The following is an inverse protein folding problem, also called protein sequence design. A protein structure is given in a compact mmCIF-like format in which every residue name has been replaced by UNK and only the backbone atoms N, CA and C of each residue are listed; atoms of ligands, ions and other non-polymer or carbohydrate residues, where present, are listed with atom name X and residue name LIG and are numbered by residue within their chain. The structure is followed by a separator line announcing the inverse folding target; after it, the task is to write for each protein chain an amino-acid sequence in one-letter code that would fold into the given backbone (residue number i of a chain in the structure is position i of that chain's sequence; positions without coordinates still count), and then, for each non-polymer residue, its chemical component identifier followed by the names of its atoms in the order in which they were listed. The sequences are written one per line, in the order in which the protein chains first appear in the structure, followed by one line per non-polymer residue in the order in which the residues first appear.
data_IF_657155879328
#
_entry.id   IF_657155879328
#
_cell.length_a   1.000
_cell.length_b   1.000
_cell.length_c   1.000
_cell.angle_alpha   90.00
_cell.angle_beta   90.00
_cell.angle_gamma   90.00
#
_symmetry.space_group_name_H-M   'P 1'
#
loop_
_entity.id
_entity.type
_entity.pdbx_description
1 polymer ?
#
# COMPACT_ATOMS: atom_id res chain seq x y z
N UNK A 1 -0.90 46.73 -12.65
CA UNK A 1 -0.77 46.06 -11.52
C UNK A 1 -0.12 44.31 -11.59
N UNK A 2 1.58 43.76 -11.59
CA UNK A 2 1.77 42.92 -11.69
C UNK A 2 1.54 41.92 -10.83
N UNK A 3 1.01 40.78 -11.31
CA UNK A 3 0.38 39.29 -10.05
C UNK A 3 2.24 39.08 -9.01
N UNK A 4 1.90 39.48 -8.23
CA UNK A 4 3.05 39.18 -6.81
C UNK A 4 3.47 37.26 -7.11
N UNK A 5 3.05 36.98 -7.54
CA UNK A 5 3.54 35.04 -7.75
C UNK A 5 4.82 34.95 -8.69
N UNK A 6 4.76 35.90 -9.59
CA UNK A 6 5.99 36.12 -10.74
C UNK A 6 6.96 35.95 -10.24
N UNK A 7 7.44 36.99 -9.28
CA UNK A 7 8.84 37.32 -9.08
C UNK A 7 8.87 35.76 -8.18
N UNK A 8 8.60 34.97 -7.41
CA UNK A 8 9.20 33.78 -6.60
C UNK A 8 9.13 32.70 -6.88
N UNK A 9 9.26 33.17 -8.47
CA UNK A 9 9.44 31.52 -9.54
C UNK A 9 8.56 30.41 -9.19
N UNK A 10 8.08 30.05 -8.34
CA UNK A 10 6.64 29.12 -8.16
C UNK A 10 6.00 29.25 -9.44
N UNK A 11 6.30 28.72 -10.12
CA UNK A 11 5.78 28.05 -11.33
C UNK A 11 5.15 26.32 -10.89
N UNK A 12 3.93 26.58 -10.63
CA UNK A 12 3.03 25.29 -10.42
C UNK A 12 3.54 24.45 -11.48
N UNK A 13 4.50 23.57 -11.77
CA UNK A 13 4.83 22.44 -13.17
C UNK A 13 3.75 21.81 -12.81
N UNK A 14 2.62 21.60 -13.85
CA UNK A 14 1.52 20.43 -13.53
C UNK A 14 1.87 18.85 -13.37
N UNK A 15 3.42 18.60 -13.39
CA UNK A 15 3.76 17.62 -12.98
C UNK A 15 3.93 17.48 -11.61
N UNK A 16 3.87 18.27 -10.91
CA UNK A 16 4.14 18.64 -9.13
C UNK A 16 2.75 18.10 -8.79
N UNK A 17 1.56 19.02 -8.82
CA UNK A 17 0.40 18.56 -8.50
C UNK A 17 -0.25 17.28 -8.74
N UNK A 18 0.35 16.48 -9.99
CA UNK A 18 0.37 15.17 -10.42
C UNK A 18 1.12 14.21 -9.51
N UNK A 19 2.49 14.55 -9.47
CA UNK A 19 2.95 14.11 -8.09
C UNK A 19 2.71 13.83 -7.01
N UNK A 20 1.86 15.12 -6.28
CA UNK A 20 1.31 15.08 -5.08
C UNK A 20 0.44 14.31 -5.03
N UNK A 21 -0.80 14.40 -6.04
CA UNK A 21 -1.89 13.74 -5.57
C UNK A 21 -1.54 12.18 -5.72
N UNK A 22 -0.44 11.84 -6.40
CA UNK A 22 -0.08 9.84 -6.67
C UNK A 22 0.75 9.77 -5.49
N UNK A 23 1.23 10.94 -5.04
CA UNK A 23 1.84 10.31 -3.31
C UNK A 23 1.35 9.06 -2.65
N UNK A 24 0.46 9.93 -1.99
CA UNK A 24 -0.25 8.80 -0.79
C UNK A 24 -0.99 7.60 -1.74
N UNK A 25 -1.23 7.28 -2.75
CA UNK A 25 -1.55 6.34 -3.65
C UNK A 25 -0.20 5.11 -3.78
N UNK A 26 0.72 5.79 -3.66
CA UNK A 26 2.41 5.40 -3.56
C UNK A 26 2.76 4.65 -2.39
N UNK A 27 2.06 5.38 -1.74
CA UNK A 27 3.03 4.85 -0.09
C UNK A 27 1.66 3.85 0.50
N UNK A 28 0.34 3.87 0.15
CA UNK A 28 -0.29 3.22 0.19
C UNK A 28 -0.25 1.90 -0.09
N UNK A 29 0.29 1.88 -1.66
CA UNK A 29 0.57 0.61 -2.25
C UNK A 29 2.11 0.42 -1.83
N UNK A 30 2.90 0.64 -1.36
CA UNK A 30 3.85 0.02 -0.54
C UNK A 30 4.10 -0.22 0.68
N UNK A 31 2.69 0.52 1.71
CA UNK A 31 2.68 -0.03 2.69
C UNK A 31 1.71 -1.58 2.71
N UNK A 32 0.70 -1.46 2.01
CA UNK A 32 0.34 -2.69 1.72
C UNK A 32 1.39 -3.88 1.28
N UNK A 33 2.17 -3.84 0.77
CA UNK A 33 3.49 -4.83 0.72
C UNK A 33 3.97 -5.16 1.79
N UNK A 34 3.85 -4.03 2.58
CA UNK A 34 4.71 -4.60 3.65
C UNK A 34 3.64 -5.15 4.72
N UNK A 35 2.87 -4.92 4.74
CA UNK A 35 1.62 -5.49 5.84
C UNK A 35 0.64 -6.71 5.00
N UNK A 36 0.41 -6.51 4.08
CA UNK A 36 -0.27 -7.80 3.36
C UNK A 36 1.03 -9.18 2.78
N UNK A 37 1.72 -8.54 2.01
CA UNK A 37 2.56 -9.43 1.40
C UNK A 37 3.98 -9.95 2.36
N UNK A 38 4.59 -8.97 2.42
CA UNK A 38 5.52 -9.48 4.04
C UNK A 38 5.12 -9.51 5.67
N UNK A 39 3.55 -9.95 5.88
CA UNK A 39 3.23 -9.95 6.58
C UNK A 39 3.73 -11.10 7.59
N UNK A 40 4.04 -12.06 7.28
CA UNK A 40 4.59 -13.61 8.04
C UNK A 40 6.38 -13.25 8.39
N UNK A 41 6.73 -12.13 8.15
CA UNK A 41 8.08 -11.46 8.05
C UNK A 41 7.91 -11.01 9.33
N UNK A 42 7.04 -10.28 9.95
CA UNK A 42 6.79 -9.61 11.24
C UNK A 42 7.16 -9.97 12.65
N UNK A 43 7.70 -9.33 13.36
CA UNK A 43 8.09 -10.22 14.91
C UNK A 43 7.07 -10.47 15.35
N UNK A 44 5.66 -10.35 14.99
CA UNK A 44 4.85 -10.88 16.33
C UNK A 44 4.12 -12.39 15.54
N UNK A 45 5.02 -12.20 14.18
CA UNK A 45 4.09 -13.33 12.95
C UNK A 45 5.41 -14.44 12.56
N UNK A 46 6.70 -13.83 12.72
CA UNK A 46 8.05 -14.92 12.30
C UNK A 46 8.08 -15.94 13.08
N UNK A 47 7.43 -15.78 14.29
CA UNK A 47 7.43 -17.32 15.28
C UNK A 47 6.63 -18.50 14.69
N UNK A 48 5.52 -18.01 13.99
CA UNK A 48 4.93 -18.89 13.34
C UNK A 48 5.10 -19.56 12.10
N UNK A 49 5.79 -19.28 11.25
CA UNK A 49 6.85 -19.42 10.17
C UNK A 49 7.20 -21.20 10.19
N UNK A 50 7.64 -21.32 11.55
CA UNK A 50 7.80 -23.48 11.78
C UNK A 50 6.83 -24.28 11.86
N UNK A 51 5.22 -23.62 11.95
CA UNK A 51 4.24 -24.08 12.14
C UNK A 51 3.22 -23.47 11.48
N UNK A 52 3.01 -23.34 10.21
CA UNK A 52 2.19 -22.23 9.20
C UNK A 52 0.91 -22.97 9.22
N UNK A 53 0.68 -23.59 9.56
CA UNK A 53 -0.62 -24.37 9.47
C UNK A 53 -1.01 -24.75 10.57
N UNK A 54 -0.37 -24.99 11.51
CA UNK A 54 -1.09 -25.11 13.11
C UNK A 54 -1.61 -23.67 13.66
N UNK A 55 -2.63 -23.84 14.63
CA UNK A 55 -3.33 -23.02 15.33
C UNK A 55 -2.16 -22.17 15.91
N UNK A 56 -2.21 -21.15 16.30
CA UNK A 56 -0.97 -19.92 16.63
C UNK A 56 -1.94 -19.37 18.35
N UNK A 57 -2.19 -19.20 19.22
CA UNK A 57 -2.87 -18.09 19.79
C UNK A 57 -2.35 -16.56 19.80
N UNK A 58 -1.34 -16.58 19.54
CA UNK A 58 -1.14 -15.16 18.78
C UNK A 58 -1.76 -14.67 17.86
N UNK A 59 -2.36 -15.58 16.86
CA UNK A 59 -3.42 -15.24 15.78
C UNK A 59 -4.68 -15.56 16.02
N UNK A 60 -5.19 -15.99 17.45
CA UNK A 60 -6.30 -16.22 17.54
C UNK A 60 -7.87 -15.02 17.14
N UNK A 61 -7.37 -14.20 17.28
CA UNK A 61 -8.44 -12.53 16.36
C UNK A 61 -7.86 -12.54 15.25
N UNK A 62 -7.02 -13.09 14.50
CA UNK A 62 -6.65 -12.97 13.06
C UNK A 62 -7.83 -12.92 11.90
N UNK A 63 -8.31 -12.28 11.42
CA UNK A 63 -9.05 -12.33 10.20
C UNK A 63 -8.05 -13.33 9.46
N UNK A 64 -8.88 -14.42 8.49
CA UNK A 64 -8.61 -15.56 7.95
C UNK A 64 -7.73 -17.11 9.14
N UNK A 65 -7.93 -16.75 9.92
CA UNK A 65 -8.11 -18.09 11.37
C UNK A 65 -7.02 -18.08 11.56
N UNK A 66 -6.88 -18.78 13.32
CA UNK A 66 -5.43 -18.91 14.12
C UNK A 66 -4.42 -18.98 13.24
N UNK A 67 -4.25 -19.79 12.18
CA UNK A 67 -3.28 -20.15 11.73
C UNK A 67 -2.35 -19.20 10.99
N UNK A 68 -1.11 -18.64 10.56
CA UNK A 68 -0.25 -18.23 9.59
C UNK A 68 -0.86 -17.74 8.78
N UNK A 69 -0.62 -18.98 7.58
CA UNK A 69 -1.14 -19.15 6.14
C UNK A 69 -2.62 -18.37 6.24
N UNK A 70 -3.51 -18.91 6.86
CA UNK A 70 -4.97 -18.25 6.99
C UNK A 70 -5.15 -17.26 7.02
N UNK A 71 -4.34 -16.29 8.00
CA UNK A 71 -4.05 -15.00 8.18
C UNK A 71 -3.43 -14.37 7.59
N UNK A 72 -2.10 -15.02 7.24
CA UNK A 72 -1.80 -13.98 5.82
C UNK A 72 -2.75 -13.81 4.56
N UNK A 73 -3.01 -15.38 4.10
CA UNK A 73 -3.78 -15.66 3.16
C UNK A 73 -5.11 -14.32 2.46
N UNK A 74 -5.52 -13.97 3.86
CA UNK A 74 -6.77 -12.93 3.93
C UNK A 74 -5.79 -11.54 3.98
N UNK A 75 -5.02 -11.17 4.66
CA UNK A 75 -4.71 -10.07 4.41
C UNK A 75 -3.90 -9.97 3.22
N UNK A 76 -2.88 -10.96 2.45
CA UNK A 76 -2.75 -10.32 0.87
C UNK A 76 -3.61 -10.30 0.15
N UNK A 77 -5.01 -11.03 -0.01
CA UNK A 77 -5.89 -10.98 -0.52
C UNK A 77 -6.43 -9.43 -0.55
N UNK A 78 -6.86 -9.03 0.84
CA UNK A 78 -7.60 -7.36 0.56
C UNK A 78 -5.79 -6.72 0.24
N UNK A 79 -4.81 -6.51 1.05
CA UNK A 79 -3.82 -5.84 0.00
C UNK A 79 -3.68 -5.95 -1.57
N UNK A 80 -3.78 -7.06 -2.04
CA UNK A 80 -4.04 -6.86 -3.74
C UNK A 80 -5.30 -6.29 -4.29
N UNK A 81 -6.52 -5.99 -3.86
CA UNK A 81 -7.39 -5.27 -4.06
C UNK A 81 -7.24 -4.11 -3.78
N UNK A 82 -6.80 -3.61 -2.56
CA UNK A 82 -6.21 -1.81 -2.52
C UNK A 82 -5.10 -1.64 -3.53
N UNK A 83 -4.12 -2.19 -3.70
CA UNK A 83 -2.95 -1.96 -4.30
C UNK A 83 -3.62 -2.25 -5.91
N UNK A 84 -4.93 -2.92 -6.60
CA UNK A 84 -5.34 -2.84 -7.33
C UNK A 84 -6.09 -1.14 -7.81
N UNK A 85 -6.83 -0.99 -6.69
CA UNK A 85 -7.28 0.43 -6.71
C UNK A 85 -6.35 1.83 -7.07
N UNK A 86 -5.01 1.31 -5.74
CA UNK A 86 -4.36 2.45 -6.07
C UNK A 86 -3.48 2.69 -7.37
N UNK A 87 -3.23 1.14 -8.04
CA UNK A 87 -2.65 1.08 -9.34
C UNK A 87 -4.05 2.01 -10.78
N UNK A 88 -5.25 1.43 -10.35
CA UNK A 88 -6.14 2.14 -10.98
C UNK A 88 -6.08 3.68 -10.92
N UNK A 89 -5.67 4.37 -9.79
CA UNK A 89 -5.97 5.59 -9.79
C UNK A 89 -4.42 6.11 -10.26
N UNK A 90 -2.95 5.83 -10.33
CA UNK A 90 -2.43 6.03 -11.01
C UNK A 90 -2.02 6.42 -12.47
N UNK A 91 -2.93 5.14 -12.93
CA UNK A 91 -3.32 4.83 -14.19
C UNK A 91 -4.24 6.19 -14.79
N UNK A 92 -5.07 6.89 -13.85
CA UNK A 92 -5.99 7.99 -14.13
C UNK A 92 -5.26 8.98 -14.24
N UNK A 93 -4.35 9.21 -13.32
CA UNK A 93 -3.62 10.33 -13.03
C UNK A 93 -2.66 10.56 -14.31
N UNK A 94 -1.98 9.34 -14.56
CA UNK A 94 -0.65 9.29 -15.51
C UNK A 94 -1.36 8.39 -16.91
N UNK A 95 -2.09 9.18 -17.53
CA UNK A 95 -2.87 7.90 -18.88
C UNK A 95 -1.40 7.62 -19.86
N UNK A 96 -1.25 6.24 -20.01
CA UNK A 96 -0.12 5.84 -21.21
C UNK A 96 -0.48 7.16 -22.27
N UNK A 97 0.24 8.07 -23.01
CA UNK A 97 0.60 8.31 -24.03
C UNK A 97 0.32 7.05 -25.75
N UNK A 98 -0.77 7.23 -26.37
CA UNK A 98 -1.11 6.06 -26.96
C UNK A 98 0.01 7.02 -28.33
#
# INVERSE_FOLDING_TARGET
MRTLPARLGIHPRRGFARALAAAPLVLLATYLVARGWLYPLWPDTVVALDHPFTANPDLGGAWGGPTLVGAWAVHAAIALAAQAVCVLGLRLLYPRAS
#
